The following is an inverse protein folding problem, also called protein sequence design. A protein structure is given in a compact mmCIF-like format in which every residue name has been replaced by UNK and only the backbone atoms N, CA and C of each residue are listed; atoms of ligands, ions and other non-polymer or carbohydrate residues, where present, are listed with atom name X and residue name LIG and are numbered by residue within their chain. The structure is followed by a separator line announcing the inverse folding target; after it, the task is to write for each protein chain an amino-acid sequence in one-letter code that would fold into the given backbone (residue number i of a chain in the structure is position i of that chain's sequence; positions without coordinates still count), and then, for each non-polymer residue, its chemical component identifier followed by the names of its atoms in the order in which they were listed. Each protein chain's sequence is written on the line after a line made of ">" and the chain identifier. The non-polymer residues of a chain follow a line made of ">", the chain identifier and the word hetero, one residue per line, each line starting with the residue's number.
data_IF_354867632350
#
_entry.id   IF_354867632350
#
_cell.length_a   1.000
_cell.length_b   1.000
_cell.length_c   1.000
_cell.angle_alpha   90.00
_cell.angle_beta   90.00
_cell.angle_gamma   90.00
#
_symmetry.space_group_name_H-M   'P 1'
#
loop_
_entity.id
_entity.type
_entity.pdbx_description
1 polymer ?
#
# COMPACT_ATOMS: atom_id res chain seq x y z
N UNK A 1 -18.98 8.86 -9.31
CA UNK A 1 -18.61 8.91 -7.84
C UNK A 1 -19.60 9.33 -6.55
N UNK A 2 -20.31 10.70 -7.04
CA UNK A 2 -21.03 11.40 -6.03
C UNK A 2 -22.61 10.32 -6.28
N UNK A 3 -23.24 9.89 -7.06
CA UNK A 3 -24.37 9.10 -6.99
C UNK A 3 -24.02 7.47 -6.68
N UNK A 4 -22.82 7.10 -6.72
CA UNK A 4 -22.44 5.94 -6.01
C UNK A 4 -22.23 5.78 -4.60
N UNK A 5 -21.79 7.19 -4.36
CA UNK A 5 -22.10 7.21 -2.21
C UNK A 5 -23.07 7.01 -1.79
N UNK A 6 -23.87 8.11 -2.82
CA UNK A 6 -25.40 8.32 -2.18
C UNK A 6 -26.25 6.92 -2.44
N UNK A 7 -25.81 5.99 -3.56
CA UNK A 7 -26.91 4.91 -3.89
C UNK A 7 -26.39 3.55 -2.76
N UNK A 8 -24.93 3.80 -2.26
CA UNK A 8 -24.13 2.88 -0.60
C UNK A 8 -25.04 3.00 0.38
N UNK A 9 -25.00 4.64 0.45
CA UNK A 9 -25.37 5.05 1.95
C UNK A 9 -27.28 4.88 1.72
N UNK A 10 -27.82 5.10 0.60
CA UNK A 10 -29.38 4.50 0.59
C UNK A 10 -29.72 2.85 1.23
N UNK A 11 -28.44 2.30 0.41
CA UNK A 11 -28.88 0.61 0.32
C UNK A 11 -28.55 -0.08 1.97
N UNK A 12 -27.47 0.91 2.58
CA UNK A 12 -26.81 0.34 4.22
C UNK A 12 -28.24 0.77 5.07
N UNK A 13 -29.08 1.96 4.58
CA UNK A 13 -30.28 2.23 5.47
C UNK A 13 -31.03 1.15 5.69
N UNK A 14 -31.17 0.59 3.97
CA UNK A 14 -32.62 -0.16 3.58
C UNK A 14 -32.22 -1.46 4.44
N UNK A 15 -30.31 -2.09 4.80
CA UNK A 15 -30.21 -3.00 5.48
C UNK A 15 -30.71 -2.80 6.99
N UNK A 16 -30.22 -2.08 7.64
CA UNK A 16 -30.92 -1.32 9.03
C UNK A 16 -32.08 -1.36 9.15
N UNK A 17 -33.36 -0.56 7.98
CA UNK A 17 -34.48 -0.91 8.10
C UNK A 17 -35.24 -2.28 8.14
N UNK A 18 -34.77 -2.88 7.58
CA UNK A 18 -35.70 -4.64 7.32
C UNK A 18 -35.01 -5.82 8.28
N UNK A 19 -33.86 -5.19 8.61
CA UNK A 19 -33.03 -6.17 10.03
C UNK A 19 -34.13 -5.85 11.04
N UNK A 20 -34.13 -4.17 11.38
CA UNK A 20 -34.95 -3.48 12.79
C UNK A 20 -36.56 -4.32 12.48
N UNK A 21 -37.24 -4.02 11.46
CA UNK A 21 -38.17 -4.79 11.23
C UNK A 21 -38.74 -6.15 11.34
N UNK A 22 -37.66 -7.18 11.23
CA UNK A 22 -37.76 -9.00 11.56
C UNK A 22 -37.08 -8.85 13.13
N UNK A 23 -36.37 -8.19 13.46
CA UNK A 23 -35.83 -8.51 14.96
C UNK A 23 -37.40 -7.78 15.92
N UNK A 24 -37.55 -7.12 15.49
CA UNK A 24 -39.01 -6.38 15.97
C UNK A 24 -40.01 -7.09 16.16
N UNK A 25 -40.50 -7.61 14.60
CA UNK A 25 -41.57 -9.22 14.84
C UNK A 25 -41.42 -10.44 15.36
N UNK A 26 -40.25 -11.05 15.16
CA UNK A 26 -39.42 -11.90 15.46
C UNK A 26 -39.99 -12.05 16.75
N UNK A 27 -39.25 -10.80 17.74
CA UNK A 27 -39.31 -10.32 19.07
C UNK A 27 -40.26 -10.13 20.29
N UNK A 28 -41.62 -9.77 19.35
CA UNK A 28 -42.62 -9.98 20.00
C UNK A 28 -43.25 -11.71 20.06
N UNK A 29 -42.61 -12.29 19.29
CA UNK A 29 -43.40 -13.24 19.07
C UNK A 29 -42.58 -14.39 20.31
N UNK A 30 -41.31 -14.32 20.48
CA UNK A 30 -40.36 -14.67 21.98
C UNK A 30 -41.23 -14.26 23.19
N UNK A 31 -41.50 -13.23 23.16
CA UNK A 31 -42.18 -12.17 24.48
C UNK A 31 -43.67 -13.08 24.77
N UNK A 32 -44.47 -13.17 23.69
CA UNK A 32 -45.55 -13.64 23.76
C UNK A 32 -45.55 -14.87 24.12
N UNK A 33 -44.68 -15.95 23.61
CA UNK A 33 -44.51 -17.04 24.11
C UNK A 33 -44.00 -17.82 25.18
N UNK A 34 -44.13 -18.33 25.97
CA UNK A 34 -43.61 -18.56 26.89
C UNK A 34 -44.30 -20.67 26.99
N UNK A 35 -43.66 -21.62 27.12
CA UNK A 35 -43.95 -22.86 26.93
C UNK A 35 -44.09 -23.79 25.32
N UNK A 36 -43.35 -23.60 24.68
CA UNK A 36 -42.96 -23.83 23.33
C UNK A 36 -41.89 -24.72 23.28
N UNK A 37 -41.93 -25.92 22.46
CA UNK A 37 -41.11 -26.71 21.91
C UNK A 37 -39.87 -26.39 21.57
N UNK A 38 -38.74 -27.35 21.78
CA UNK A 38 -37.17 -26.55 22.22
C UNK A 38 -37.04 -26.35 20.90
N UNK A 39 -37.13 -26.98 19.96
CA UNK A 39 -37.06 -27.28 18.33
C UNK A 39 -37.77 -25.80 17.27
N UNK A 40 -38.78 -25.03 17.87
CA UNK A 40 -39.50 -23.82 17.02
C UNK A 40 -38.86 -22.39 17.51
N UNK A 41 -38.38 -22.71 19.06
CA UNK A 41 -37.72 -21.90 19.84
C UNK A 41 -36.52 -21.48 19.12
N UNK A 42 -35.67 -22.34 18.91
CA UNK A 42 -34.13 -22.31 17.92
C UNK A 42 -34.41 -21.42 16.70
N UNK A 43 -35.33 -21.63 15.96
CA UNK A 43 -35.63 -21.03 14.76
C UNK A 43 -35.63 -19.23 14.63
N UNK A 44 -36.45 -19.01 15.95
CA UNK A 44 -36.75 -17.51 16.05
C UNK A 44 -35.80 -16.62 16.97
N UNK A 45 -34.85 -18.02 17.46
CA UNK A 45 -33.75 -17.29 18.47
C UNK A 45 -32.23 -17.04 17.20
N UNK A 46 -32.08 -18.37 15.97
CA UNK A 46 -31.78 -17.96 14.97
C UNK A 46 -31.71 -16.41 14.35
N UNK A 47 -33.01 -16.03 13.99
CA UNK A 47 -33.42 -14.98 13.50
C UNK A 47 -32.77 -14.22 14.02
N UNK A 48 -33.35 -13.73 15.55
CA UNK A 48 -33.17 -12.36 15.91
C UNK A 48 -31.49 -12.32 16.41
N UNK A 49 -30.78 -13.30 16.29
CA UNK A 49 -29.49 -12.94 16.18
C UNK A 49 -28.75 -12.43 15.18
N UNK A 50 -29.04 -12.64 13.69
CA UNK A 50 -28.84 -12.71 12.29
C UNK A 50 -29.55 -11.10 12.45
N UNK A 51 -30.48 -10.59 12.89
CA UNK A 51 -30.83 -9.23 12.67
C UNK A 51 -29.91 -8.20 13.63
N UNK A 52 -30.15 -9.11 14.82
CA UNK A 52 -29.00 -7.76 15.64
C UNK A 52 -27.65 -7.97 15.16
N UNK A 53 -27.09 -8.99 14.71
CA UNK A 53 -25.78 -8.85 14.09
C UNK A 53 -25.61 -7.40 12.79
N UNK A 54 -26.79 -8.12 12.39
CA UNK A 54 -26.92 -7.02 10.89
C UNK A 54 -27.03 -5.70 11.39
N UNK A 55 -28.16 -5.34 12.26
CA UNK A 55 -28.18 -4.06 12.89
C UNK A 55 -26.57 -3.24 13.02
N UNK A 56 -26.12 -4.05 13.95
CA UNK A 56 -24.89 -3.65 14.55
C UNK A 56 -24.27 -3.39 13.29
N UNK A 57 -23.68 -3.94 12.56
CA UNK A 57 -22.98 -4.20 11.27
C UNK A 57 -23.59 -2.96 10.48
N UNK A 58 -24.75 -2.32 10.28
CA UNK A 58 -25.31 -1.45 9.59
C UNK A 58 -25.01 0.02 10.09
N UNK A 59 -25.23 -0.13 11.25
CA UNK A 59 -24.59 0.72 12.13
C UNK A 59 -23.29 1.48 11.94
N UNK A 60 -22.38 0.35 12.35
CA UNK A 60 -21.11 0.54 12.29
C UNK A 60 -20.01 1.47 10.85
N UNK A 61 -21.23 0.92 9.68
CA UNK A 61 -20.77 1.08 8.04
C UNK A 61 -21.63 2.44 7.83
N UNK A 62 -22.69 2.90 8.10
CA UNK A 62 -23.11 3.76 7.93
C UNK A 62 -22.12 5.03 8.44
N UNK A 63 -21.18 4.83 9.58
CA UNK A 63 -20.30 6.14 9.48
C UNK A 63 -19.28 5.91 8.55
N UNK A 64 -19.12 7.45 7.72
CA UNK A 64 -17.71 6.86 6.54
C UNK A 64 -16.30 7.23 7.00
N UNK A 65 -15.69 6.20 8.36
CA UNK A 65 -14.67 5.96 8.36
C UNK A 65 -14.20 4.91 7.94
N UNK A 66 -12.98 5.49 6.93
CA UNK A 66 -12.05 5.50 5.97
C UNK A 66 -12.27 3.47 5.51
N UNK A 67 -11.95 3.25 4.54
CA UNK A 67 -11.52 1.94 3.68
C UNK A 67 -12.42 1.12 3.11
N UNK A 68 -12.36 1.34 2.24
CA UNK A 68 -13.11 0.82 0.48
C UNK A 68 -12.57 -0.53 0.45
N UNK A 69 -11.95 -1.64 1.27
CA UNK A 69 -10.94 -2.18 1.07
C UNK A 69 -11.68 -4.19 1.80
N UNK A 70 -12.46 -4.16 2.88
CA UNK A 70 -12.58 -5.36 3.31
C UNK A 70 -14.46 -5.84 4.02
N UNK A 71 -15.29 -4.35 3.47
CA UNK A 71 -16.50 -4.90 3.60
C UNK A 71 -17.49 -6.29 2.98
N UNK A 72 -16.97 -6.69 1.60
CA UNK A 72 -18.03 -7.60 1.00
C UNK A 72 -17.65 -8.91 1.39
N UNK A 73 -16.77 -9.38 2.06
CA UNK A 73 -16.84 -10.72 2.62
C UNK A 73 -17.60 -11.09 3.39
N UNK A 74 -18.16 -9.70 4.70
CA UNK A 74 -18.56 -9.98 5.96
C UNK A 74 -19.96 -10.16 4.66
N UNK A 75 -20.44 -9.06 4.23
CA UNK A 75 -21.70 -9.19 3.41
C UNK A 75 -22.15 -10.11 2.68
N UNK A 76 -21.05 -10.75 2.37
CA UNK A 76 -21.82 -12.47 1.48
C UNK A 76 -21.97 -13.38 2.87
N UNK A 77 -21.31 -13.01 4.02
CA UNK A 77 -21.80 -14.11 5.20
C UNK A 77 -23.06 -13.51 5.46
N UNK A 78 -23.17 -12.43 5.64
CA UNK A 78 -24.67 -11.96 6.76
C UNK A 78 -25.73 -12.58 5.13
N UNK A 79 -25.61 -12.02 4.21
CA UNK A 79 -26.35 -12.72 3.07
C UNK A 79 -26.91 -14.26 3.23
N UNK A 80 -25.68 -14.84 3.21
CA UNK A 80 -25.91 -16.22 4.10
C UNK A 80 -26.49 -16.65 4.86
N UNK A 81 -26.23 -16.08 6.24
CA UNK A 81 -26.90 -16.48 7.22
C UNK A 81 -28.41 -15.62 7.13
N UNK A 82 -28.83 -14.42 6.47
CA UNK A 82 -30.51 -14.16 6.29
C UNK A 82 -31.09 -15.12 5.37
N UNK A 83 -30.24 -16.21 4.00
CA UNK A 83 -30.94 -17.40 3.16
C UNK A 83 -31.32 -18.13 4.51
N UNK A 84 -30.44 -18.44 5.45
CA UNK A 84 -30.76 -19.46 6.38
C UNK A 84 -32.39 -19.34 7.17
N UNK A 85 -31.97 -17.74 7.90
CA UNK A 85 -33.46 -17.99 8.60
C UNK A 85 -34.62 -17.56 7.62
N UNK A 86 -34.35 -17.25 6.18
CA UNK A 86 -35.73 -16.98 5.69
C UNK A 86 -35.96 -18.46 5.55
N UNK A 87 -35.02 -19.81 4.97
CA UNK A 87 -35.43 -21.08 5.27
C UNK A 87 -35.89 -21.62 6.38
N UNK A 88 -35.50 -21.31 7.66
CA UNK A 88 -35.84 -21.78 8.53
C UNK A 88 -37.83 -21.01 9.58
N UNK A 89 -37.38 -19.96 8.66
CA UNK A 89 -38.83 -19.49 9.02
C UNK A 89 -39.82 -20.02 7.99
N UNK A 90 -39.83 -20.32 6.47
CA UNK A 90 -40.49 -21.16 5.90
C UNK A 90 -40.62 -22.17 6.12
N UNK A 91 -39.85 -23.33 6.38
CA UNK A 91 -40.04 -24.45 7.30
C UNK A 91 -41.13 -24.52 8.81
N UNK A 92 -41.29 -23.51 9.22
CA UNK A 92 -41.93 -22.98 10.56
C UNK A 92 -43.04 -22.86 10.03
N UNK A 93 -44.16 -22.14 9.21
CA UNK A 93 -45.15 -21.79 7.94
C UNK A 93 -45.79 -22.95 7.67
N UNK A 94 -44.99 -23.63 6.75
CA UNK A 94 -45.48 -24.74 6.12
C UNK A 94 -46.35 -25.26 6.59
N UNK A 95 -45.96 -26.08 8.14
CA UNK A 95 -47.07 -26.61 8.69
C UNK A 95 -48.90 -26.06 9.13
N UNK A 96 -48.28 -25.34 9.45
CA UNK A 96 -49.69 -24.18 9.15
C UNK A 96 -50.80 -23.64 8.85
N UNK A 97 -50.62 -24.15 7.46
CA UNK A 97 -51.79 -24.09 6.70
C UNK A 97 -52.58 -22.67 6.44
N UNK A 98 -51.13 -21.78 6.28
CA UNK A 98 -51.13 -20.08 6.08
C UNK A 98 -51.71 -20.04 4.23
N UNK A 99 -51.71 -20.71 3.67
CA UNK A 99 -51.79 -20.89 2.18
C UNK A 99 -50.75 -20.69 1.44
N UNK A 100 -50.56 -19.80 0.33
CA UNK A 100 -48.71 -19.96 -0.55
C UNK A 100 -48.45 -18.37 0.75
N UNK A 101 -47.15 -19.32 0.32
CA UNK A 101 -45.74 -18.36 0.95
C UNK A 101 -45.69 -17.01 0.12
N UNK A 102 -45.52 -16.86 -0.85
CA UNK A 102 -45.17 -15.61 -1.89
C UNK A 102 -46.53 -15.24 -1.69
N UNK A 103 -47.81 -15.16 -1.59
CA UNK A 103 -49.29 -14.52 -1.12
C UNK A 103 -48.98 -13.24 0.14
N UNK A 104 -48.20 -12.07 -0.71
CA UNK A 104 -48.20 -10.81 0.29
C UNK A 104 -49.83 -10.08 0.11
N UNK A 105 -50.70 -10.43 -0.54
CA UNK A 105 -51.77 -9.31 -0.95
C UNK A 105 -52.32 -8.70 0.57
N UNK A 106 -52.08 -9.72 1.80
CA UNK A 106 -53.12 -9.40 2.78
C UNK A 106 -52.31 -9.07 4.45
N UNK A 107 -51.29 -8.42 4.41
CA UNK A 107 -50.40 -8.16 5.05
C UNK A 107 -50.90 -6.97 6.01
N UNK A 108 -52.51 -6.23 5.95
CA UNK A 108 -52.56 -5.01 6.91
C UNK A 108 -53.35 -5.67 8.04
N UNK A 109 -53.99 -7.16 8.02
CA UNK A 109 -55.07 -7.17 8.86
C UNK A 109 -54.32 -8.07 10.25
N UNK A 110 -54.64 -7.88 11.06
CA UNK A 110 -54.38 -8.64 12.73
C UNK A 110 -54.74 -9.73 13.12
N UNK A 111 -53.94 -10.75 11.90
CA UNK A 111 -53.49 -12.21 12.13
C UNK A 111 -52.44 -12.44 12.15
N UNK A 112 -52.01 -13.66 13.19
CA UNK A 112 -51.27 -14.48 13.79
C UNK A 112 -50.25 -14.65 12.10
N UNK A 113 -50.86 -15.18 11.15
CA UNK A 113 -50.60 -15.70 10.15
C UNK A 113 -50.03 -14.58 9.55
N UNK A 114 -50.62 -13.80 9.08
CA UNK A 114 -50.22 -12.50 8.53
C UNK A 114 -49.07 -12.16 8.97
N UNK A 115 -48.95 -12.23 10.19
CA UNK A 115 -47.76 -11.27 10.64
C UNK A 115 -46.32 -12.02 10.76
N UNK A 116 -46.43 -13.56 10.15
CA UNK A 116 -45.44 -14.32 9.81
C UNK A 116 -45.06 -14.29 8.99
N UNK A 117 -46.01 -14.09 7.87
CA UNK A 117 -45.68 -13.67 6.00
C UNK A 117 -44.93 -12.31 6.30
N UNK A 118 -45.60 -11.75 6.92
CA UNK A 118 -44.58 -10.44 6.64
C UNK A 118 -43.37 -10.53 7.35
N UNK A 119 -43.01 -10.96 8.81
CA UNK A 119 -41.48 -11.31 9.09
C UNK A 119 -40.81 -12.25 7.68
N UNK A 120 -41.24 -13.44 7.13
CA UNK A 120 -40.57 -13.82 6.06
C UNK A 120 -40.35 -13.03 4.91
N UNK A 121 -41.04 -12.21 4.65
CA UNK A 121 -40.84 -11.21 3.28
C UNK A 121 -39.95 -9.93 3.68
N UNK A 122 -39.73 -9.84 4.73
CA UNK A 122 -38.61 -8.70 4.94
C UNK A 122 -37.02 -9.64 5.58
N UNK A 123 -37.30 -10.91 6.02
CA UNK A 123 -35.82 -11.45 5.80
C UNK A 123 -35.47 -11.75 4.81
N UNK A 124 -36.16 -12.05 3.40
CA UNK A 124 -35.87 -12.14 2.41
C UNK A 124 -35.43 -10.97 1.66
N UNK A 125 -36.27 -9.45 1.85
CA UNK A 125 -35.41 -8.37 1.42
C UNK A 125 -34.31 -8.16 2.36
N UNK A 126 -34.09 -8.04 3.46
CA UNK A 126 -33.26 -7.86 4.18
C UNK A 126 -31.60 -8.67 3.64
N UNK A 127 -32.20 -10.17 2.58
CA UNK A 127 -30.94 -10.83 2.47
C UNK A 127 -30.68 -10.56 1.10
N UNK A 128 -31.69 -10.14 0.23
CA UNK A 128 -31.64 -9.07 -0.91
C UNK A 128 -30.62 -8.13 -0.77
N UNK A 129 -30.92 -6.82 0.20
CA UNK A 129 -30.30 -5.65 0.36
C UNK A 129 -28.51 -6.10 0.87
N UNK A 130 -28.14 -7.31 1.55
CA UNK A 130 -27.28 -7.70 1.93
C UNK A 130 -26.23 -8.29 0.62
N UNK A 131 -26.95 -8.64 -0.33
CA UNK A 131 -26.39 -9.37 -1.26
C UNK A 131 -25.25 -8.41 -2.11
N UNK A 132 -24.23 -9.12 -2.52
CA UNK A 132 -23.40 -8.13 -3.17
C UNK A 132 -23.35 -8.34 -4.69
N UNK A 133 -24.75 -7.21 -4.98
CA UNK A 133 -25.27 -6.66 -6.62
C UNK A 133 -24.30 -5.28 -6.60
N UNK A 134 -24.09 -4.66 -5.51
CA UNK A 134 -23.12 -3.45 -5.53
C UNK A 134 -22.39 -3.35 -7.03
N UNK A 135 -21.93 -2.42 -7.49
CA UNK A 135 -21.25 -2.42 -8.38
C UNK A 135 -19.78 -1.92 -7.62
N UNK A 136 -19.13 -2.88 -7.25
CA UNK A 136 -17.86 -2.98 -6.44
C UNK A 136 -17.27 -1.99 -7.47
N UNK A 137 -16.82 -0.98 -6.65
CA UNK A 137 -15.74 0.05 -7.24
C UNK A 137 -14.31 0.14 -7.88
N UNK A 138 -14.12 -1.95 -7.62
CA UNK A 138 -12.63 -2.20 -7.77
C UNK A 138 -12.97 -3.34 -9.20
N UNK A 139 -14.35 -3.77 -9.39
CA UNK A 139 -14.37 -4.43 -10.18
C UNK A 139 -14.56 -3.83 -11.79
N UNK A 140 -15.38 -3.16 -12.07
CA UNK A 140 -15.73 -2.45 -13.06
C UNK A 140 -14.32 -1.22 -13.51
N UNK A 141 -13.53 -1.03 -12.24
CA UNK A 141 -12.61 -0.10 -12.73
C UNK A 141 -11.27 -1.11 -13.32
N UNK A 142 -11.16 -2.27 -13.08
CA UNK A 142 -10.17 -3.18 -13.99
C UNK A 142 -10.80 -4.19 -15.18
N UNK A 143 -12.03 -4.44 -15.12
CA UNK A 143 -12.60 -5.33 -15.96
C UNK A 143 -13.14 -4.83 -17.64
N UNK A 144 -13.54 -2.94 -17.32
CA UNK A 144 -13.18 -2.32 -18.82
C UNK A 144 -12.11 -1.67 -18.97
N UNK A 145 -11.21 -1.63 -18.63
CA UNK A 145 -9.17 -1.26 -18.69
C UNK A 145 -8.97 -2.31 -19.70
N UNK A 146 -8.89 -3.95 -19.21
CA UNK A 146 -8.75 -4.56 -19.70
C UNK A 146 -9.43 -5.07 -21.24
N UNK A 147 -10.38 -5.12 -21.44
CA UNK A 147 -11.60 -5.56 -22.31
C UNK A 147 -11.27 -4.43 -23.92
N UNK A 148 -10.52 -3.30 -23.42
CA UNK A 148 -9.98 -2.39 -24.54
C UNK A 148 -8.52 -2.15 -25.57
N UNK A 149 -7.89 -3.11 -24.78
CA UNK A 149 -6.70 -3.31 -25.35
C UNK A 149 -6.11 -5.02 -25.48
N UNK A 150 -6.93 -5.03 -26.60
CA UNK A 150 -5.77 -6.03 -27.60
C UNK A 150 -4.92 -5.57 -28.41
N UNK A 151 -3.94 -5.20 -27.61
CA UNK A 151 -2.29 -5.20 -28.82
C UNK A 151 -2.55 -6.43 -29.80
N UNK A 152 -3.03 -6.38 -31.49
CA UNK A 152 -2.83 -7.31 -32.28
C UNK A 152 -1.56 -7.44 -32.30
N UNK A 153 -0.44 -8.89 -31.57
CA UNK A 153 0.17 -9.63 -31.73
C UNK A 153 0.13 -10.78 -32.94
N UNK A 154 0.38 -10.38 -33.56
CA UNK A 154 0.33 -11.85 -35.12
C UNK A 154 1.40 -13.23 -33.89
N UNK A 155 -0.10 -14.25 -33.82
CA UNK A 155 0.22 -15.37 -33.63
C UNK A 155 1.53 -16.65 -34.55
N UNK A 156 2.66 -16.66 -34.13
CA UNK A 156 2.83 -17.45 -34.76
C UNK A 156 3.66 -18.48 -33.86
N UNK A 157 2.96 -19.72 -33.86
CA UNK A 157 3.20 -20.89 -32.57
C UNK A 157 4.63 -21.58 -32.82
N UNK A 158 4.63 -21.49 -31.19
CA UNK A 158 6.20 -22.77 -31.03
C UNK A 158 5.65 -23.28 -29.71
N UNK A 159 5.92 -24.65 -29.42
CA UNK A 159 5.03 -25.74 -28.58
C UNK A 159 5.58 -25.52 -27.48
N UNK A 160 4.65 -25.81 -26.15
CA UNK A 160 4.91 -26.42 -24.89
C UNK A 160 5.79 -27.30 -24.38
N UNK A 161 6.83 -26.31 -23.25
CA UNK A 161 7.69 -26.82 -22.99
C UNK A 161 7.33 -27.24 -20.90
N UNK A 162 7.31 -28.45 -20.62
CA UNK A 162 6.75 -28.90 -19.54
C UNK A 162 7.82 -28.17 -18.21
N UNK A 163 7.34 -28.56 -17.51
CA UNK A 163 8.44 -28.03 -15.88
C UNK A 163 8.81 -29.37 -15.64
N UNK A 164 10.25 -29.98 -15.31
CA UNK A 164 11.11 -30.34 -14.93
C UNK A 164 10.88 -30.93 -13.62
N UNK A 165 10.34 -32.46 -12.96
CA UNK A 165 10.72 -32.96 -11.97
C UNK A 165 12.17 -33.30 -11.50
N UNK A 166 12.39 -33.27 -10.15
CA UNK A 166 13.91 -33.39 -9.74
C UNK A 166 13.63 -35.15 -9.84
N UNK A 167 14.58 -35.80 -9.90
CA UNK A 167 14.71 -37.41 -9.88
C UNK A 167 14.83 -37.70 -8.58
N UNK A 168 13.96 -38.80 -8.85
CA UNK A 168 13.48 -40.04 -7.73
C UNK A 168 14.60 -41.06 -7.56
N UNK A 169 15.40 -41.05 -6.16
CA UNK A 169 16.11 -41.71 -6.07
C UNK A 169 15.16 -43.72 -5.79
N UNK A 170 15.59 -44.62 -6.33
CA UNK A 170 14.99 -46.05 -5.38
C UNK A 170 15.01 -46.49 -4.63
N UNK A 171 13.90 -47.10 -4.02
CA UNK A 171 13.86 -47.39 -3.16
C UNK A 171 14.18 -49.00 -3.16
N UNK A 172 15.49 -49.59 -2.22
CA UNK A 172 15.93 -50.68 -2.06
C UNK A 172 15.02 -51.11 -0.21
N UNK A 173 14.38 -52.26 -0.58
CA UNK A 173 14.02 -53.02 0.48
C UNK A 173 14.74 -54.02 0.75
N UNK A 174 15.42 -53.79 2.68
CA UNK A 174 15.43 -55.08 3.29
C UNK A 174 15.26 -54.91 4.40
N UNK A 175 14.44 -55.92 5.05
CA UNK A 175 13.79 -56.17 6.51
C UNK A 175 14.31 -56.85 7.68
N UNK A 176 13.82 -56.37 8.64
CA UNK A 176 14.43 -56.76 9.92
C UNK A 176 14.75 -57.99 10.13
N UNK A 177 15.60 -58.41 11.47
CA UNK A 177 15.17 -58.07 13.14
C UNK A 177 16.83 -57.56 13.45
N UNK A 178 17.06 -56.65 14.53
CA UNK A 178 17.89 -56.40 15.82
C UNK A 178 17.26 -57.63 16.54
N UNK A 179 18.02 -57.93 17.43
CA UNK A 179 17.96 -58.68 18.60
C UNK A 179 19.47 -58.43 18.95
N UNK A 180 19.94 -58.51 20.36
CA UNK A 180 20.73 -58.18 21.11
C UNK A 180 21.71 -56.92 20.99
N UNK A 181 21.90 -56.22 22.37
CA UNK A 181 22.71 -55.29 22.26
C UNK A 181 22.27 -54.13 23.53
N UNK A 182 21.54 -54.92 24.44
CA UNK A 182 21.75 -54.31 25.77
C UNK A 182 23.09 -53.94 26.46
N UNK A 183 22.96 -52.67 27.27
CA UNK A 183 24.49 -52.65 27.72
C UNK A 183 25.83 -51.72 27.72
N UNK A 184 25.38 -50.65 27.44
CA UNK A 184 26.13 -48.77 27.36
C UNK A 184 25.67 -47.85 27.31
N UNK A 185 24.80 -47.39 28.03
CA UNK A 185 24.19 -45.93 28.25
C UNK A 185 23.62 -45.93 29.41
N UNK A 186 24.29 -46.10 30.78
CA UNK A 186 24.00 -45.76 31.83
C UNK A 186 25.36 -45.08 32.49
N UNK A 187 25.16 -43.54 32.41
CA UNK A 187 26.01 -42.66 32.78
C UNK A 187 26.00 -41.45 32.56
N UNK A 188 25.78 -40.57 33.44
CA UNK A 188 25.43 -38.66 33.10
C UNK A 188 24.04 -38.72 32.47
N UNK A 189 23.18 -39.19 34.00
CA UNK A 189 21.78 -38.90 34.12
C UNK A 189 22.20 -37.50 35.62
N UNK A 190 22.74 -36.32 35.06
CA UNK A 190 22.97 -35.29 36.19
C UNK A 190 23.61 -34.24 35.26
N UNK A 191 22.92 -33.36 34.93
CA UNK A 191 22.42 -31.96 34.24
C UNK A 191 21.83 -31.81 33.32
N UNK A 192 20.04 -31.44 33.43
CA UNK A 192 19.70 -30.53 31.87
C UNK A 192 19.86 -29.38 32.74
N UNK A 193 20.54 -28.59 31.81
CA UNK A 193 20.36 -26.97 32.11
C UNK A 193 18.47 -26.48 32.10
N UNK A 194 18.17 -26.10 33.25
CA UNK A 194 16.86 -25.29 33.51
C UNK A 194 16.96 -24.54 31.74
N UNK A 195 15.51 -25.35 31.29
CA UNK A 195 14.71 -24.56 30.18
C UNK A 195 14.48 -23.04 30.59
N UNK A 196 15.22 -22.13 30.34
CA UNK A 196 14.77 -20.65 30.85
C UNK A 196 13.64 -20.22 29.91
N UNK A 197 12.46 -20.10 30.77
CA UNK A 197 11.32 -19.73 29.82
C UNK A 197 11.98 -18.34 29.60
N UNK A 198 11.53 -18.24 28.51
CA UNK A 198 11.94 -17.02 27.20
C UNK A 198 10.35 -16.07 27.26
N UNK A 199 10.39 -15.43 28.60
CA UNK A 199 9.58 -14.65 28.52
C UNK A 199 9.83 -13.68 27.42
N UNK A 200 9.47 -13.22 26.49
CA UNK A 200 9.76 -11.60 25.77
C UNK A 200 8.63 -10.99 26.37
N UNK A 201 9.60 -10.07 26.65
CA UNK A 201 8.87 -8.99 27.61
C UNK A 201 8.33 -8.14 26.56
N UNK A 202 6.98 -7.52 26.78
CA UNK A 202 6.48 -6.58 25.84
C UNK A 202 7.59 -5.27 25.62
N UNK A 203 8.33 -4.92 25.24
CA UNK A 203 8.79 -4.04 24.44
C UNK A 203 7.57 -2.89 23.87
N UNK A 204 7.29 -2.20 24.66
CA UNK A 204 6.51 -1.09 23.30
C UNK A 204 8.18 -0.50 23.16
N UNK A 205 7.66 0.13 22.01
CA UNK A 205 8.43 1.08 20.93
C UNK A 205 7.98 2.19 21.40
N UNK A 206 9.32 3.03 21.83
CA UNK A 206 9.16 4.45 21.85
C UNK A 206 8.12 5.06 20.72
N UNK A 207 7.06 6.03 21.28
CA UNK A 207 6.26 6.76 19.71
C UNK A 207 7.75 7.83 19.00
N UNK A 208 8.01 7.30 18.05
CA UNK A 208 8.38 8.14 17.04
C UNK A 208 7.54 8.91 16.48
N UNK A 209 7.75 10.21 16.76
CA UNK A 209 7.24 11.67 16.22
C UNK A 209 7.46 11.39 14.83
N UNK A 210 6.83 11.72 13.51
CA UNK A 210 7.32 11.91 12.58
C UNK A 210 8.07 13.61 12.20
N UNK A 211 8.99 13.56 11.73
CA UNK A 211 10.37 14.14 11.13
C UNK A 211 9.76 15.04 10.42
N UNK A 212 8.44 15.41 9.96
CA UNK A 212 7.75 16.38 9.38
C UNK A 212 6.64 16.98 9.97
N UNK A 213 6.15 18.43 9.55
CA UNK A 213 4.90 18.19 9.62
C UNK A 213 3.77 17.95 8.32
N UNK A 214 2.75 17.28 8.08
CA UNK A 214 1.84 17.35 7.25
C UNK A 214 0.82 18.30 7.07
N UNK A 215 0.97 19.34 8.01
CA UNK A 215 -0.11 20.58 7.94
C UNK A 215 0.38 21.62 7.50
N UNK A 216 0.15 22.73 6.74
CA UNK A 216 0.90 24.10 6.62
C UNK A 216 0.60 24.61 7.58
N UNK A 217 1.42 26.08 7.81
CA UNK A 217 0.98 26.55 8.63
C UNK A 217 1.80 28.15 7.70
N UNK A 218 1.09 28.94 7.80
CA UNK A 218 1.72 30.60 7.18
C UNK A 218 3.28 30.52 7.65
N UNK A 219 4.25 31.31 6.51
CA UNK A 219 5.11 31.71 7.30
C UNK A 219 5.21 32.90 6.44
N UNK A 220 6.41 33.92 6.85
CA UNK A 220 6.66 34.85 5.62
C UNK A 220 7.39 34.33 4.79
N UNK A 221 7.82 33.56 4.78
CA UNK A 221 8.68 32.60 3.27
C UNK A 221 7.96 31.54 2.05
N UNK A 222 6.87 31.11 3.01
CA UNK A 222 5.67 30.22 2.59
C UNK A 222 4.56 30.61 2.98
N UNK A 223 3.74 31.30 2.15
CA UNK A 223 2.36 31.51 2.20
C UNK A 223 1.55 31.71 1.04
N UNK A 224 0.25 31.40 0.82
CA UNK A 224 -0.59 31.70 -0.48
C UNK A 224 -0.67 32.96 -1.00
N UNK A 225 -0.16 33.91 -0.26
CA UNK A 225 -0.10 35.78 -1.18
C UNK A 225 0.82 35.73 -1.69
N UNK A 226 2.81 34.96 -1.23
CA UNK A 226 3.41 35.24 -2.67
C UNK A 226 3.02 34.53 -4.03
N UNK A 227 3.51 35.47 -5.08
CA UNK A 227 3.41 34.98 -6.28
C UNK A 227 4.23 33.91 -6.67
N UNK A 228 3.78 32.96 -7.36
CA UNK A 228 4.94 31.99 -8.15
C UNK A 228 4.60 32.08 -9.40
N UNK A 229 5.63 32.05 -10.45
CA UNK A 229 4.87 31.96 -11.85
C UNK A 229 6.47 31.56 -12.24
N UNK A 230 6.04 29.93 -13.64
CA UNK A 230 6.97 29.54 -14.22
C UNK A 230 7.76 30.62 -15.17
N UNK A 231 9.04 30.39 -15.45
CA UNK A 231 9.89 30.88 -16.29
C UNK A 231 9.10 30.55 -17.64
N UNK A 232 9.57 31.75 -18.85
CA UNK A 232 9.25 31.01 -20.17
C UNK A 232 10.12 29.72 -20.42
N UNK A 233 11.25 29.64 -20.13
CA UNK A 233 11.90 27.92 -20.44
C UNK A 233 10.56 27.05 -19.61
N UNK A 234 10.40 27.21 -19.04
CA UNK A 234 9.86 26.30 -18.38
C UNK A 234 8.74 25.95 -18.41
N UNK A 235 7.85 27.23 -18.83
CA UNK A 235 6.52 27.26 -19.60
C UNK A 235 6.66 26.14 -21.37
N UNK A 236 7.95 26.03 -22.34
CA UNK A 236 7.87 25.41 -22.85
C UNK A 236 8.03 23.82 -22.55
N UNK A 237 8.74 23.39 -21.27
CA UNK A 237 8.76 22.25 -21.06
C UNK A 237 7.63 21.57 -20.62
N UNK A 238 6.73 22.54 -19.80
CA UNK A 238 5.42 21.94 -19.37
C UNK A 238 4.44 21.59 -20.43
N UNK A 239 4.33 22.62 -21.97
CA UNK A 239 3.84 22.04 -23.25
C UNK A 239 4.37 20.87 -23.37
N UNK A 240 5.32 20.21 -23.06
CA UNK A 240 6.20 18.90 -23.67
C UNK A 240 5.53 18.01 -23.27
N UNK A 241 5.61 18.30 -21.46
CA UNK A 241 4.84 17.30 -20.58
C UNK A 241 3.63 17.33 -20.90
N UNK A 242 2.74 18.04 -20.83
CA UNK A 242 1.57 17.74 -20.86
C UNK A 242 0.83 16.96 -22.34
N UNK A 243 1.62 17.25 -23.26
CA UNK A 243 2.03 16.45 -24.65
C UNK A 243 2.00 14.93 -24.45
N UNK A 244 2.03 14.71 -23.31
CA UNK A 244 2.90 13.66 -22.99
C UNK A 244 1.55 12.49 -22.53
N UNK A 245 0.31 13.29 -22.18
CA UNK A 245 -0.96 12.84 -21.65
C UNK A 245 -2.39 13.38 -22.50
N UNK A 246 -3.01 12.17 -22.45
CA UNK A 246 -4.25 12.53 -23.36
C UNK A 246 -5.21 14.01 -22.80
N UNK A 247 -5.45 14.96 -23.49
CA UNK A 247 -6.25 16.20 -22.69
C UNK A 247 -7.18 16.02 -21.91
N UNK A 248 -7.92 14.92 -21.57
CA UNK A 248 -9.00 14.88 -20.60
C UNK A 248 -8.14 14.48 -19.24
N UNK A 249 -7.07 13.60 -19.48
CA UNK A 249 -6.07 13.16 -18.31
C UNK A 249 -4.70 14.12 -18.00
N UNK A 250 -5.04 15.49 -18.48
CA UNK A 250 -4.04 16.58 -17.87
C UNK A 250 -3.24 16.32 -16.61
N UNK A 251 -4.06 16.05 -15.39
CA UNK A 251 -3.96 15.63 -13.78
C UNK A 251 -2.85 14.61 -13.56
N UNK A 252 -2.70 13.69 -14.94
CA UNK A 252 -1.50 13.20 -14.38
C UNK A 252 0.11 13.39 -14.45
N UNK A 253 -0.08 15.08 -15.37
CA UNK A 253 1.14 15.60 -15.30
C UNK A 253 1.41 16.61 -13.93
N UNK A 254 1.00 16.31 -13.10
CA UNK A 254 0.74 16.93 -11.29
C UNK A 254 2.44 16.68 -10.92
N UNK A 255 2.80 14.91 -11.46
CA UNK A 255 4.11 15.12 -10.55
C UNK A 255 5.15 15.74 -11.63
N UNK A 256 5.25 15.42 -12.70
CA UNK A 256 6.71 16.14 -13.80
C UNK A 256 6.30 17.76 -13.17
N UNK A 257 5.47 17.83 -13.05
CA UNK A 257 5.52 19.34 -13.39
C UNK A 257 5.53 20.76 -11.66
N UNK A 258 5.06 19.54 -10.57
CA UNK A 258 5.90 19.96 -9.56
C UNK A 258 7.24 19.76 -9.28
N UNK A 259 7.88 18.37 -9.75
CA UNK A 259 9.26 18.37 -9.82
C UNK A 259 9.77 20.21 -10.83
N UNK A 260 9.51 20.33 -11.96
CA UNK A 260 9.61 21.33 -12.18
C UNK A 260 9.44 23.02 -11.32
N UNK A 261 8.68 22.76 -10.48
CA UNK A 261 8.48 23.61 -9.37
C UNK A 261 9.04 24.13 -9.14
N UNK A 262 9.88 22.67 -8.50
CA UNK A 262 10.78 22.55 -7.28
C UNK A 262 12.28 22.91 -7.70
N UNK A 263 12.78 22.55 -8.90
CA UNK A 263 13.74 22.63 -9.38
C UNK A 263 13.95 24.65 -9.73
N UNK A 264 13.17 24.51 -10.08
CA UNK A 264 12.89 26.68 -10.51
C UNK A 264 12.82 27.36 -9.37
N UNK A 265 12.19 27.15 -7.52
CA UNK A 265 12.05 27.75 -6.66
C UNK A 265 13.03 27.40 -5.36
N UNK A 266 13.64 26.11 -5.62
CA UNK A 266 14.58 25.19 -4.80
C UNK A 266 13.43 24.30 -3.56
N UNK A 267 12.60 24.53 -3.51
CA UNK A 267 11.83 24.13 -2.82
C UNK A 267 9.93 23.81 -3.47
N UNK A 268 9.31 23.33 -3.03
CA UNK A 268 7.82 23.22 -3.69
C UNK A 268 7.13 23.83 -2.17
N UNK A 269 6.99 25.32 -2.53
CA UNK A 269 6.26 25.94 -2.03
C UNK A 269 4.72 26.17 -1.70
N UNK A 270 4.22 26.92 -0.99
CA UNK A 270 2.87 26.47 -1.68
C UNK A 270 2.02 27.10 -2.16
N UNK A 271 2.77 28.53 -3.27
CA UNK A 271 2.00 29.32 -3.98
C UNK A 271 3.07 28.31 -5.49
N UNK A 272 3.87 27.35 -5.54
CA UNK A 272 3.71 26.31 -6.41
C UNK A 272 2.98 25.60 -6.54
N UNK A 273 2.64 25.11 -5.42
CA UNK A 273 1.51 24.18 -5.79
C UNK A 273 0.38 24.71 -6.08
N UNK A 274 -0.33 25.40 -5.71
CA UNK A 274 -1.35 26.26 -6.02
C UNK A 274 -1.26 26.76 -7.92
N UNK A 275 -0.28 27.21 -8.29
CA UNK A 275 0.26 27.79 -9.87
C UNK A 275 -0.18 26.20 -10.34
N UNK A 276 0.28 24.85 -9.71
CA UNK A 276 0.13 23.74 -10.83
C UNK A 276 -0.91 23.65 -10.60
N UNK A 277 -1.74 23.54 -9.71
CA UNK A 277 -3.37 23.19 -9.30
C UNK A 277 -4.23 23.96 -10.63
N UNK A 278 -3.38 24.92 -10.51
CA UNK A 278 -3.94 26.43 -12.26
C UNK A 278 -4.03 25.99 -13.04
N UNK A 279 -2.90 25.59 -13.34
CA UNK A 279 -2.65 25.06 -14.68
C UNK A 279 -3.26 23.16 -15.56
N UNK A 280 -3.04 22.58 -14.24
CA UNK A 280 -3.82 21.40 -14.38
C UNK A 280 -5.16 21.43 -14.25
N UNK A 281 -6.32 22.43 -13.85
CA UNK A 281 -7.60 22.92 -13.66
C UNK A 281 -7.74 21.40 -12.39
N UNK A 282 -6.79 21.36 -11.40
CA UNK A 282 -7.77 20.31 -10.66
C UNK A 282 -7.61 21.29 -9.17
N UNK A 283 -8.83 20.41 -8.11
CA UNK A 283 -8.30 21.16 -7.11
C UNK A 283 -7.51 21.44 -6.34
N UNK A 284 -6.32 22.22 -5.37
CA UNK A 284 -5.08 22.48 -4.67
C UNK A 284 -4.78 21.12 -3.66
N UNK A 285 -6.24 20.81 -3.37
CA UNK A 285 -6.29 19.46 -2.11
C UNK A 285 -5.34 18.72 -2.92
N UNK A 286 -5.53 18.35 -4.40
CA UNK A 286 -5.00 17.16 -4.31
C UNK A 286 -3.59 17.40 -4.97
N UNK A 287 -3.27 18.38 -5.37
CA UNK A 287 -1.71 18.74 -5.50
C UNK A 287 -0.71 19.06 -3.79
N UNK A 288 -1.63 19.30 -3.03
CA UNK A 288 -1.34 18.94 -1.57
C UNK A 288 -0.90 17.12 -1.27
N UNK A 289 -2.06 16.93 -1.60
CA UNK A 289 -1.59 15.08 -1.75
C UNK A 289 -0.46 14.90 -2.23
N UNK A 290 -0.37 14.85 -3.37
CA UNK A 290 0.71 14.67 -3.82
C UNK A 290 2.11 14.98 -3.21
N UNK A 291 1.85 16.43 -3.31
CA UNK A 291 2.99 16.53 -2.31
C UNK A 291 3.99 16.21 -1.53
N UNK A 292 2.64 15.92 -0.17
CA UNK A 292 2.93 15.78 0.92
C UNK A 292 3.05 14.10 1.06
N UNK A 293 2.70 13.10 0.03
CA UNK A 293 3.08 11.80 -0.06
C UNK A 293 4.08 11.37 -0.66
N UNK A 294 4.78 12.07 -1.74
CA UNK A 294 6.28 11.56 -2.03
C UNK A 294 7.17 12.50 -1.53
N UNK A 295 8.30 11.57 -0.92
CA UNK A 295 9.43 12.31 -0.08
C UNK A 295 10.11 13.03 -0.93
N UNK A 296 10.34 13.23 -2.07
CA UNK A 296 11.23 14.03 -2.86
C UNK A 296 10.46 15.21 -3.01
N UNK A 297 9.46 15.60 -2.71
CA UNK A 297 9.33 17.39 -2.24
C UNK A 297 8.91 17.83 -1.37
N UNK A 298 10.39 18.64 -1.17
CA UNK A 298 10.46 19.42 -0.24
C UNK A 298 9.78 20.40 0.04
N UNK A 299 9.29 20.80 1.03
CA UNK A 299 7.64 21.61 1.73
C UNK A 299 8.21 22.49 2.31
N UNK A 300 9.70 22.52 2.52
CA UNK A 300 10.50 23.70 3.95
C UNK A 300 11.75 23.95 3.09
N UNK A 301 12.36 25.07 2.58
CA UNK A 301 13.44 25.53 2.21
C UNK A 301 14.28 24.89 2.77
N UNK A 302 15.40 24.12 1.63
CA UNK A 302 16.50 23.26 1.80
C UNK A 302 17.83 24.08 1.59
N UNK A 303 19.00 23.57 1.92
CA UNK A 303 20.41 24.00 1.33
C UNK A 303 20.47 23.91 -0.07
N UNK A 304 21.42 24.03 -1.22
CA UNK A 304 21.93 24.40 -2.07
C UNK A 304 22.31 23.07 -2.40
N UNK A 305 22.61 22.19 -1.06
CA UNK A 305 22.96 20.94 -1.79
C UNK A 305 22.26 20.11 -0.77
N UNK A 306 21.29 19.21 -1.47
CA UNK A 306 20.31 18.11 -0.10
C UNK A 306 21.39 16.41 -0.47
N UNK A 307 21.77 16.81 0.79
CA UNK A 307 23.07 14.95 0.63
C UNK A 307 21.72 14.17 1.35
N UNK A 308 21.41 12.88 0.71
CA UNK A 308 20.16 12.10 1.17
C UNK A 308 21.45 10.75 1.02
N UNK A 309 21.47 10.15 2.67
CA UNK A 309 22.09 9.28 3.02
C UNK A 309 21.16 7.57 3.42
N UNK A 310 21.59 6.80 2.36
CA UNK A 310 20.77 5.69 2.07
C UNK A 310 21.08 5.04 3.23
N UNK A 311 20.36 4.90 4.62
CA UNK A 311 20.46 3.89 5.39
C UNK A 311 20.31 2.38 6.14
N UNK A 312 19.60 1.82 4.77
CA UNK A 312 18.48 0.49 4.91
C UNK A 312 19.81 -0.65 4.66
N UNK A 313 19.55 -1.39 4.91
CA UNK A 313 19.89 -2.89 5.72
C UNK A 313 20.97 -2.98 4.45
N UNK A 314 20.83 -3.03 3.27
CA UNK A 314 21.87 -3.36 2.45
C UNK A 314 23.29 -2.14 2.49
N UNK A 315 22.59 -0.80 2.78
CA UNK A 315 24.16 0.15 2.91
C UNK A 315 24.45 0.10 4.21
N UNK A 316 23.52 -0.15 5.29
CA UNK A 316 24.03 -0.76 6.71
C UNK A 316 25.23 -1.68 7.00
N UNK A 317 25.07 -3.13 5.68
CA UNK A 317 25.91 -3.88 6.18
C UNK A 317 26.69 -3.82 4.96
N UNK A 318 26.75 -3.48 4.18
CA UNK A 318 27.61 -3.16 2.70
C UNK A 318 28.75 -2.13 2.73
N UNK A 319 30.40 -2.36 2.68
CA UNK A 319 31.52 -1.42 2.50
C UNK A 319 31.77 -1.37 3.92
N UNK A 320 31.97 -0.32 4.52
CA UNK A 320 32.45 0.21 5.92
C UNK A 320 30.77 0.37 6.66
N UNK A 321 29.92 0.18 6.45
CA UNK A 321 28.65 0.23 6.62
C UNK A 321 28.01 1.41 6.92
N UNK A 322 26.42 2.58 6.41
CA UNK A 322 26.03 3.28 6.14
C UNK A 322 25.85 4.33 7.75
N UNK A 323 26.05 3.92 8.87
CA UNK A 323 26.57 4.62 9.91
C UNK A 323 27.82 5.40 9.73
N UNK A 324 28.60 4.56 9.64
CA UNK A 324 29.95 5.28 9.71
C UNK A 324 30.39 6.38 8.74
N UNK A 325 29.56 6.38 7.50
CA UNK A 325 29.03 7.46 6.90
C UNK A 325 28.36 8.63 7.27
N UNK A 326 27.08 8.32 7.88
CA UNK A 326 25.95 9.12 8.64
C UNK A 326 27.11 9.92 9.79
N UNK A 327 28.04 9.48 10.85
CA UNK A 327 28.94 9.94 11.84
C UNK A 327 30.00 10.95 10.93
N UNK A 328 30.70 10.17 9.99
CA UNK A 328 31.51 11.26 8.97
C UNK A 328 30.76 12.45 8.74
N UNK A 329 29.46 12.23 8.14
CA UNK A 329 28.57 13.80 8.00
C UNK A 329 28.20 14.60 9.24
N UNK A 330 27.81 14.09 10.33
CA UNK A 330 27.26 14.55 11.18
C UNK A 330 28.59 15.38 11.89
N UNK A 331 29.72 14.44 11.76
CA UNK A 331 31.05 14.84 12.68
C UNK A 331 31.30 16.53 11.52
N UNK A 332 31.22 16.60 10.40
CA UNK A 332 31.99 17.58 9.37
C UNK A 332 30.75 18.42 9.35
N UNK A 333 30.14 18.63 8.93
CA UNK A 333 28.89 19.50 9.61
C UNK A 333 28.37 20.13 10.62
N UNK A 334 28.05 19.50 11.75
CA UNK A 334 27.87 19.45 12.61
C UNK A 334 25.73 20.21 12.39
N UNK A 335 25.82 18.69 12.08
CA UNK A 335 23.72 19.14 11.82
C UNK A 335 23.62 17.74 12.01
N UNK A 336 22.23 17.51 12.76
CA UNK A 336 21.15 16.04 12.51
C UNK A 336 20.69 15.65 11.35
N UNK A 337 20.42 14.42 11.43
CA UNK A 337 19.39 14.47 10.48
C UNK A 337 17.91 15.32 10.46
N UNK A 338 17.95 15.90 9.19
CA UNK A 338 16.80 17.18 8.88
C UNK A 338 17.21 18.31 9.15
N UNK A 339 18.40 18.72 9.76
CA UNK A 339 18.41 19.83 9.67
C UNK A 339 19.59 20.54 7.89
N UNK A 340 19.68 21.71 8.32
CA UNK A 340 20.18 22.36 7.21
C UNK A 340 21.39 23.51 8.06
N UNK A 341 22.33 23.60 7.62
CA UNK A 341 23.67 23.86 7.89
C UNK A 341 23.50 25.51 7.99
N UNK A 342 23.92 26.65 8.81
CA UNK A 342 23.74 27.83 8.92
C UNK A 342 23.95 29.09 7.67
N UNK A 343 24.61 28.72 6.72
CA UNK A 343 25.18 28.87 6.23
C UNK A 343 24.35 28.63 4.32
N UNK A 344 23.18 27.81 4.83
CA UNK A 344 21.98 27.02 3.92
C UNK A 344 22.68 26.74 2.71
N UNK A 345 23.88 25.73 2.79
CA UNK A 345 24.78 25.40 1.62
C UNK A 345 23.91 23.82 2.21
N UNK A 346 24.30 23.14 3.21
CA UNK A 346 23.41 21.51 2.67
C UNK A 346 22.79 21.21 3.70
N UNK A 347 21.46 20.59 3.29
CA UNK A 347 20.58 19.63 4.01
C UNK A 347 21.04 18.67 4.58
N UNK A 348 20.95 17.61 5.28
CA UNK A 348 20.96 16.26 5.52
C UNK A 348 20.42 15.81 6.08
N UNK A 349 19.63 14.71 5.28
CA UNK A 349 18.33 14.04 5.40
C UNK A 349 19.33 12.34 5.17
N UNK A 350 18.59 11.65 6.58
CA UNK A 350 18.59 9.85 5.93
C UNK A 350 17.12 9.47 5.03
N UNK A 351 17.59 8.59 4.38
CA UNK A 351 16.24 7.97 3.21
C UNK A 351 16.63 6.57 3.29
N UNK A 352 15.61 6.05 2.48
CA UNK A 352 15.14 5.01 2.13
C UNK A 352 16.49 4.29 1.07
N UNK A 353 15.85 3.11 0.72
CA UNK A 353 16.52 2.87 -0.74
C UNK A 353 16.60 3.56 -1.84
N UNK A 354 18.04 3.63 -2.35
CA UNK A 354 18.00 5.08 -3.30
C UNK A 354 18.52 3.67 -4.68
N UNK A 355 18.28 2.15 -4.55
CA UNK A 355 18.34 1.62 -5.28
C UNK A 355 19.72 0.79 -6.20
N UNK A 356 20.98 1.78 -5.49
CA UNK A 356 22.37 1.37 -5.92
C UNK A 356 23.19 0.47 -4.52
N UNK A 357 22.31 -0.66 -4.71
CA UNK A 357 22.37 -1.71 -3.31
C UNK A 357 23.94 -2.42 -3.37
N UNK A 358 24.48 -2.81 -4.82
CA UNK A 358 25.79 -3.31 -5.11
C UNK A 358 27.02 -2.13 -4.50
N UNK A 359 26.66 -0.70 -4.74
CA UNK A 359 27.63 0.50 -4.65
C UNK A 359 27.37 0.69 -3.19
N UNK A 360 26.97 0.03 -2.23
CA UNK A 360 27.15 0.28 -0.70
C UNK A 360 28.53 0.53 -0.35
N UNK A 361 28.90 1.31 0.54
CA UNK A 361 27.56 2.75 0.95
C UNK A 361 27.61 3.79 0.15
N UNK A 362 26.09 4.45 -0.15
CA UNK A 362 26.11 5.72 -1.15
C UNK A 362 25.31 6.77 -0.40
N UNK A 363 25.24 7.79 -1.06
CA UNK A 363 24.96 8.70 -1.15
C UNK A 363 24.40 9.69 -2.27
N UNK A 364 22.74 10.32 -2.13
CA UNK A 364 22.93 11.24 -3.12
C UNK A 364 23.12 12.68 -2.58
N UNK A 365 23.56 13.68 -3.55
CA UNK A 365 24.03 14.59 -3.47
C UNK A 365 22.83 15.62 -4.48
N UNK A 366 21.61 16.19 -4.33
CA UNK A 366 20.78 16.62 -5.54
C UNK A 366 20.24 15.52 -6.68
N UNK A 367 20.46 15.77 -7.33
CA UNK A 367 20.42 14.79 -8.51
C UNK A 367 21.47 13.80 -8.94
N UNK A 368 22.82 13.23 -8.39
CA UNK A 368 24.04 12.91 -8.62
C UNK A 368 24.11 11.89 -7.52
N UNK A 369 24.46 10.68 -8.20
CA UNK A 369 24.64 9.49 -7.19
C UNK A 369 26.69 9.52 -7.06
N UNK A 370 26.65 9.02 -5.67
CA UNK A 370 28.46 9.26 -4.82
C UNK A 370 28.66 7.57 -4.77
N UNK A 371 28.90 7.05 -4.79
CA UNK A 371 28.59 5.46 -4.34
C UNK A 371 29.93 4.91 -4.04
N UNK A 372 29.79 3.72 -3.30
CA UNK A 372 31.00 2.97 -2.61
C UNK A 372 32.26 4.02 -1.47
N UNK A 373 31.47 4.78 -0.89
CA UNK A 373 32.01 5.71 -0.17
C UNK A 373 32.68 5.56 0.87
N UNK A 374 33.94 5.97 1.39
CA UNK A 374 34.66 5.96 3.02
C UNK A 374 34.00 6.71 3.54
N UNK A 375 34.18 6.79 5.20
CA UNK A 375 34.31 8.15 5.65
C UNK A 375 35.45 9.11 5.35
N UNK A 376 36.20 8.84 4.56
CA UNK A 376 37.39 10.15 4.04
C UNK A 376 37.12 10.27 2.73
N UNK A 377 36.31 9.68 1.88
CA UNK A 377 36.12 9.98 1.29
C UNK A 377 34.69 10.61 0.97
N UNK A 378 33.66 11.01 1.71
CA UNK A 378 32.39 11.59 2.08
C UNK A 378 33.03 12.95 2.75
N UNK A 379 33.91 13.20 3.13
CA UNK A 379 34.54 14.41 3.82
C UNK A 379 35.33 15.07 2.65
N UNK A 380 35.87 14.28 2.00
CA UNK A 380 36.66 14.90 0.73
C UNK A 380 35.93 15.54 -0.17
N UNK A 381 34.23 14.81 -0.31
CA UNK A 381 33.41 15.46 -1.46
C UNK A 381 32.78 16.80 -0.93
N UNK A 382 32.23 16.65 0.32
CA UNK A 382 31.83 17.61 1.25
C UNK A 382 32.32 19.00 1.04
N UNK A 383 33.37 18.94 1.27
CA UNK A 383 34.40 19.41 1.03
C UNK A 383 35.16 20.40 -0.43
N UNK A 384 34.61 19.60 -1.56
CA UNK A 384 34.82 19.88 -2.73
C UNK A 384 33.93 20.67 -2.67
N UNK A 385 32.75 20.11 -2.53
CA UNK A 385 31.09 21.12 -2.69
C UNK A 385 31.31 22.33 -2.45
N UNK A 386 31.73 22.17 -0.71
CA UNK A 386 31.72 23.80 0.05
C UNK A 386 32.92 24.47 -0.71
N UNK A 387 33.92 23.89 -1.53
CA UNK A 387 34.97 24.87 -2.53
C UNK A 387 34.10 25.48 -3.63
N UNK A 388 33.04 24.51 -4.48
CA UNK A 388 32.45 24.68 -5.34
C UNK A 388 31.64 25.88 -4.99
N UNK A 389 30.92 25.99 -4.16
CA UNK A 389 29.71 26.72 -3.48
C UNK A 389 30.26 28.26 -3.58
N UNK A 390 31.59 28.11 -2.77
CA UNK A 390 32.42 29.87 -2.56
C UNK A 390 33.35 30.27 -3.92
N UNK A 391 33.82 29.72 -4.67
CA UNK A 391 33.90 29.94 -6.18
C UNK A 391 33.22 30.69 -7.11
N UNK A 392 32.79 31.46 -6.89
CA UNK A 392 32.01 32.60 -7.70
C UNK A 392 32.93 33.05 -8.83
N UNK A 393 32.71 32.22 -10.24
CA UNK A 393 33.19 33.20 -11.36
C UNK A 393 34.45 32.19 -11.53
N UNK A 394 34.78 31.19 -12.46
CA UNK A 394 36.25 30.80 -12.89
C UNK A 394 37.24 30.21 -13.03
N UNK A 395 36.68 29.43 -11.49
CA UNK A 395 37.99 28.13 -11.51
C UNK A 395 37.08 26.80 -11.57
N UNK A 396 37.26 25.59 -11.94
CA UNK A 396 35.98 24.79 -11.96
C UNK A 396 36.93 23.90 -11.16
N UNK A 397 36.27 24.01 -9.57
CA UNK A 397 36.54 23.23 -8.08
C UNK A 397 35.78 21.94 -9.02
N UNK A 398 37.13 21.01 -8.39
CA UNK A 398 37.28 19.54 -8.97
C UNK A 398 36.50 18.94 -7.93
N UNK A 399 34.94 18.71 -7.99
CA UNK A 399 33.90 18.21 -7.57
C UNK A 399 34.32 16.62 -8.07
N UNK A 400 34.27 15.40 -7.60
CA UNK A 400 34.46 14.34 -7.71
C UNK A 400 33.26 14.13 -9.03
N UNK A 401 33.36 13.36 -9.77
CA UNK A 401 32.47 12.84 -10.95
C UNK A 401 31.66 11.99 -9.96
N UNK A 402 30.32 12.10 -10.57
CA UNK A 402 29.23 11.08 -10.25
C UNK A 402 29.33 9.89 -10.68
N UNK A 403 29.34 8.89 -9.38
CA UNK A 403 29.33 7.46 -9.54
C UNK A 403 30.39 6.35 -8.20
N UNK A 404 30.76 5.92 -8.44
CA UNK A 404 31.60 4.48 -7.34
C UNK A 404 33.17 5.49 -7.53
N UNK A 405 33.31 5.93 -5.82
CA UNK A 405 34.15 6.30 -5.79
C UNK A 405 35.44 5.59 -5.39
N UNK A 406 35.27 4.32 -5.38
CA UNK A 406 36.22 3.28 -5.67
C UNK A 406 36.97 2.99 -7.48
N UNK A 407 37.80 2.35 -7.28
CA UNK A 407 38.44 2.18 -8.69
C UNK A 407 37.65 1.14 -9.59
N UNK A 408 36.53 0.65 -9.55
CA UNK A 408 35.49 0.55 -10.24
C UNK A 408 34.64 1.11 -11.28
N UNK A 409 34.15 1.34 -12.67
CA UNK A 409 33.44 1.61 -13.28
C UNK A 409 31.65 1.92 -12.86
N UNK A 410 31.49 1.00 -12.94
CA UNK A 410 29.67 1.20 -12.08
C UNK A 410 29.86 0.12 -11.31
N UNK A 411 28.44 -0.82 -11.54
CA UNK A 411 28.56 -2.33 -10.80
C UNK A 411 28.88 -3.25 -10.89
N UNK A 412 29.96 -3.22 -11.17
CA UNK A 412 31.05 -4.80 -12.20
C UNK A 412 31.65 -4.78 -11.07
N UNK A 413 32.02 -6.30 -11.02
CA UNK A 413 32.99 -6.80 -9.34
C UNK A 413 34.36 -6.17 -9.37
N UNK A 414 34.63 -5.56 -8.15
CA UNK A 414 35.65 -4.62 -7.85
C UNK A 414 37.06 -5.97 -8.29
N UNK A 415 36.82 -6.91 -7.98
CA UNK A 415 38.34 -7.98 -8.87
C UNK A 415 38.61 -7.57 -10.55
N UNK A 416 37.03 -7.03 -11.04
CA UNK A 416 37.58 -6.78 -12.77
C UNK A 416 36.27 -7.85 -13.25
N UNK A 417 35.85 -7.98 -14.93
CA UNK A 417 35.05 -8.28 -15.00
C UNK A 417 34.96 -9.45 -15.43
N UNK A 418 33.84 -9.96 -14.53
CA UNK A 418 33.85 -12.06 -14.41
C UNK A 418 33.03 -12.42 -15.52
N UNK A 419 31.75 -12.00 -15.97
CA UNK A 419 30.46 -11.84 -16.64
C UNK A 419 31.01 -10.70 -18.10
N UNK A 420 30.36 -11.06 -18.89
CA UNK A 420 29.95 -9.84 -19.99
C UNK A 420 31.54 -10.04 -20.85
N UNK A 421 32.41 -10.75 -20.58
CA UNK A 421 33.82 -10.40 -21.04
C UNK A 421 33.68 -10.54 -22.89
N UNK A 422 32.66 -11.13 -23.83
CA UNK A 422 32.72 -11.64 -25.00
C UNK A 422 32.13 -10.34 -25.92
N UNK A 423 31.99 -10.48 -26.90
CA UNK A 423 31.92 -9.48 -27.72
C UNK A 423 30.21 -9.26 -27.43
N UNK A 424 29.68 -8.10 -27.62
CA UNK A 424 28.17 -7.65 -27.41
C UNK A 424 27.28 -8.51 -28.77
N UNK A 425 26.80 -9.79 -28.97
CA UNK A 425 26.03 -10.17 -29.98
C UNK A 425 25.08 -9.09 -30.78
N UNK A 426 25.34 -8.88 -32.22
CA UNK A 426 23.98 -7.90 -32.62
C UNK A 426 22.89 -8.79 -33.11
N UNK A 427 22.07 -8.29 -33.93
CA UNK A 427 20.79 -9.56 -33.82
C UNK A 427 21.27 -10.29 -35.16
N UNK A 428 22.19 -10.20 -35.65
CA UNK A 428 22.39 -10.97 -36.84
C UNK A 428 23.45 -12.59 -36.09
N UNK A 429 24.03 -12.63 -34.86
CA UNK A 429 24.72 -13.42 -33.75
C UNK A 429 23.89 -14.15 -33.44
N UNK A 430 22.65 -13.60 -32.67
CA UNK A 430 21.11 -14.48 -32.04
C UNK A 430 20.72 -14.99 -33.27
N UNK A 431 20.50 -14.70 -34.68
CA UNK A 431 20.24 -15.82 -35.71
C UNK A 431 20.42 -16.98 -36.14
N UNK A 432 22.02 -17.25 -35.78
CA UNK A 432 22.75 -18.09 -36.62
C UNK A 432 22.90 -19.32 -35.47
N UNK A 433 22.36 -18.87 -34.19
CA UNK A 433 22.68 -20.41 -33.04
C UNK A 433 21.25 -20.59 -33.03
N UNK A 434 20.47 -20.10 -33.57
CA UNK A 434 18.99 -20.99 -33.14
C UNK A 434 18.51 -21.29 -34.26
N UNK A 435 19.33 -21.46 -35.21
CA UNK A 435 19.06 -22.27 -36.60
C UNK A 435 19.56 -23.64 -36.51
#
# INVERSE_FOLDING_TARGET
>A
MAIDRIVGTLLRVGELAFAAVVAGLTGEYLHETRGVSNWSRKRFIYTIVVASLSIFLSLLWLLPFSGAFIHWPVDIIIFGLWIAAFGLLVDFIGPLNCGNIFNWGDITEHGTCQKWKADVAFAFLSAIFWLPIHPNQSIAANTDYTSKREPQISRTASPSHQPLRPPTAPMASKITPYIFGSAARRICIASRPAIRSQQRTFAASSRVASDSLFVHRDSAENNASIPFKFSEQNNAVIKEILARYPPQYKKAAVMPILDLGQRQHGFTSLSVMNEVARLLEMPPMRVYEVATFYTMYNRNPVGKYHVQVCTTTPCQLGGCGSDAIVKAIEGHLGVHNGETTKDNLFTYLEVECLGACVNAPMVQINDDYYEDLTPESIVALLKALEASAKDVAGTPSKVPAPGPASGRESCEPAGGLTSLKGELWGKEVFKKEFQ
#
